data_IF_902827721120
#
_entry.id   IF_902827721120
#
_cell.length_a   1.000
_cell.length_b   1.000
_cell.length_c   1.000
_cell.angle_alpha   90.00
_cell.angle_beta   90.00
_cell.angle_gamma   90.00
#
_symmetry.space_group_name_H-M   'P 1'
#
loop_
_entity.id
_entity.type
_entity.pdbx_description
1 polymer ?
#
# COMPACT_ATOMS: atom_id res chain seq x y z
N UNK A 1 12.06 -5.54 9.56
CA UNK A 1 13.34 -6.67 9.44
C UNK A 1 12.76 -7.86 9.62
N UNK A 2 12.93 -9.24 8.76
CA UNK A 2 12.03 -10.35 8.55
C UNK A 2 12.96 -11.00 9.71
N UNK A 3 11.60 -12.15 10.16
CA UNK A 3 12.51 -12.96 11.25
C UNK A 3 13.51 -14.11 10.44
N UNK A 4 14.08 -14.14 9.65
CA UNK A 4 15.25 -15.18 8.60
C UNK A 4 16.14 -14.57 8.48
N UNK A 5 16.16 -13.08 8.67
CA UNK A 5 17.83 -12.34 8.24
C UNK A 5 18.45 -12.37 7.02
N UNK A 6 17.15 -13.06 6.10
CA UNK A 6 17.25 -12.75 4.76
C UNK A 6 17.41 -11.76 4.06
N UNK A 7 18.88 -11.22 3.23
CA UNK A 7 18.76 -9.56 2.41
C UNK A 7 17.25 -8.98 1.88
N UNK A 8 17.52 -10.27 0.96
CA UNK A 8 16.57 -10.13 -0.13
C UNK A 8 15.01 -9.58 0.44
N UNK A 9 14.46 -10.38 1.32
CA UNK A 9 12.79 -10.15 1.92
C UNK A 9 13.34 -8.61 2.61
N UNK A 10 14.15 -8.03 3.34
CA UNK A 10 14.32 -6.67 3.97
C UNK A 10 14.18 -5.83 3.04
N UNK A 11 14.94 -5.96 1.63
CA UNK A 11 15.05 -5.20 0.52
C UNK A 11 13.93 -5.37 0.10
N UNK A 12 13.10 -6.07 -0.02
CA UNK A 12 11.10 -5.59 -0.80
C UNK A 12 10.41 -5.04 0.35
N UNK A 13 10.67 -5.47 1.86
CA UNK A 13 10.02 -4.65 2.76
C UNK A 13 10.10 -3.35 3.31
N UNK A 14 11.29 -2.89 2.85
CA UNK A 14 12.49 -1.37 2.83
C UNK A 14 11.20 -0.92 1.55
N UNK A 15 11.54 -1.46 0.80
CA UNK A 15 11.29 -0.74 -0.70
C UNK A 15 9.30 -0.46 -0.69
N UNK A 16 8.98 -1.31 -0.05
CA UNK A 16 7.22 -1.05 0.39
C UNK A 16 6.86 0.02 1.29
N UNK A 17 7.70 -0.16 2.41
CA UNK A 17 7.67 0.99 3.29
C UNK A 17 8.01 2.39 2.89
N UNK A 18 8.91 2.58 2.16
CA UNK A 18 9.50 3.62 1.30
C UNK A 18 8.29 4.52 0.30
N UNK A 19 7.47 3.57 -0.40
CA UNK A 19 6.46 3.86 -1.03
C UNK A 19 5.03 3.79 -0.64
N UNK A 20 4.81 3.67 1.14
CA UNK A 20 3.68 4.11 1.57
C UNK A 20 4.34 5.19 2.01
N UNK A 21 5.56 5.26 2.90
CA UNK A 21 5.96 6.74 3.39
C UNK A 21 5.75 7.86 2.63
N UNK A 22 6.40 7.45 1.77
CA UNK A 22 6.06 9.09 0.63
C UNK A 22 5.27 9.41 -0.35
N UNK A 23 4.16 8.09 -0.21
CA UNK A 23 2.65 7.92 -0.69
C UNK A 23 2.33 8.77 -0.40
N UNK A 24 1.87 8.34 0.88
CA UNK A 24 0.36 8.93 1.80
C UNK A 24 0.92 9.38 3.74
N UNK A 25 2.14 9.10 3.70
CA UNK A 25 2.29 9.35 4.67
C UNK A 25 2.96 10.13 4.88
N UNK A 26 3.23 11.44 4.28
CA UNK A 26 3.86 12.44 5.39
C UNK A 26 3.21 13.10 6.81
N UNK A 27 4.12 12.93 7.12
CA UNK A 27 4.40 13.78 8.66
C UNK A 27 5.57 14.27 8.73
N UNK A 28 5.60 15.60 9.61
CA UNK A 28 6.70 16.27 9.88
C UNK A 28 7.18 16.58 11.31
N UNK A 29 6.58 15.42 12.38
CA UNK A 29 6.28 15.33 13.60
C UNK A 29 5.32 15.46 14.13
N UNK A 30 3.71 15.62 13.86
CA UNK A 30 2.89 16.26 14.56
C UNK A 30 1.95 15.32 15.13
N UNK A 31 2.16 14.33 14.71
CA UNK A 31 0.88 13.10 14.73
C UNK A 31 1.90 12.03 15.89
N UNK A 32 0.54 11.57 16.88
CA UNK A 32 0.84 10.87 18.08
C UNK A 32 0.55 9.56 17.74
N UNK A 33 1.23 8.80 18.69
CA UNK A 33 0.87 7.74 17.99
C UNK A 33 0.02 7.19 17.73
N UNK A 34 -1.00 7.36 18.20
CA UNK A 34 -2.52 6.77 17.41
C UNK A 34 -2.74 7.11 16.62
N UNK A 35 -2.72 8.09 16.04
CA UNK A 35 -2.64 9.20 14.65
C UNK A 35 -1.73 8.06 13.82
N UNK A 36 -0.64 8.05 13.47
CA UNK A 36 0.38 7.73 13.38
C UNK A 36 -0.07 6.00 12.82
N UNK A 37 -0.57 5.10 13.88
CA UNK A 37 -1.04 3.96 13.54
C UNK A 37 -2.36 4.18 12.54
N UNK A 38 -3.09 4.77 12.65
CA UNK A 38 -4.41 5.24 11.86
C UNK A 38 -3.65 5.66 10.60
N UNK A 39 -2.63 6.79 10.46
CA UNK A 39 -2.15 7.00 9.29
C UNK A 39 -1.69 5.60 7.96
N UNK A 40 -1.24 4.75 9.11
CA UNK A 40 -0.12 3.38 8.87
C UNK A 40 -1.74 3.04 7.61
N UNK A 41 -2.57 2.17 8.64
CA UNK A 41 -3.62 1.49 8.69
C UNK A 41 -4.14 1.76 7.19
N UNK A 42 -4.69 3.23 6.98
CA UNK A 42 -5.14 3.90 5.90
C UNK A 42 -4.30 3.56 4.48
N UNK A 43 -2.82 4.39 5.17
CA UNK A 43 -1.90 3.97 3.64
C UNK A 43 -1.95 2.94 2.99
N UNK A 44 -1.87 1.39 4.02
CA UNK A 44 -1.53 -0.02 3.61
C UNK A 44 -2.79 -0.09 2.73
N UNK A 45 -4.22 0.56 3.50
CA UNK A 45 -5.75 -0.32 2.90
C UNK A 45 -5.47 0.84 1.35
N UNK A 46 -5.13 1.75 1.52
CA UNK A 46 -5.15 2.61 0.06
C UNK A 46 -3.79 1.86 -1.32
N UNK A 47 -2.88 1.31 -0.54
CA UNK A 47 -1.99 0.47 -1.34
C UNK A 47 -2.27 -0.46 -2.11
N UNK A 48 -3.32 -1.37 -0.81
CA UNK A 48 -3.70 -2.77 -1.52
C UNK A 48 -5.36 -2.98 -2.21
N UNK A 49 -5.80 -2.16 -2.25
CA UNK A 49 -7.22 -1.68 -2.55
C UNK A 49 -7.27 -1.08 -3.73
N UNK A 50 -6.86 0.32 -3.51
CA UNK A 50 -6.90 1.52 -4.19
C UNK A 50 -6.21 2.28 -4.81
N UNK A 51 -4.76 1.70 -4.98
CA UNK A 51 -3.52 1.86 -5.76
C UNK A 51 -3.24 1.17 -7.31
N UNK A 52 -3.98 1.52 -8.34
CA UNK A 52 -3.32 1.00 -9.44
C UNK A 52 -1.42 0.59 -9.59
N UNK A 53 -1.06 -0.14 -10.03
CA UNK A 53 0.46 -0.79 -9.87
C UNK A 53 0.84 -0.99 -12.12
N UNK A 54 1.23 -0.17 -12.44
CA UNK A 54 1.64 -0.68 -13.72
C UNK A 54 2.21 -1.60 -13.92
N UNK A 55 2.95 -2.64 -12.80
CA UNK A 55 3.77 -3.55 -13.07
C UNK A 55 2.50 -5.03 -12.61
N UNK A 56 0.72 -4.49 -12.32
CA UNK A 56 0.42 -5.43 -12.32
C UNK A 56 -0.76 -4.87 -13.36
N UNK A 57 -0.66 -4.03 -14.21
CA UNK A 57 -1.81 -3.75 -15.32
C UNK A 57 -2.88 -2.92 -15.43
N UNK A 58 -1.66 -2.51 -14.41
CA UNK A 58 -3.25 -0.68 -14.17
C UNK A 58 -4.08 -1.81 -12.55
N UNK A 59 -3.97 -3.15 -12.57
CA UNK A 59 -4.90 -3.53 -10.96
C UNK A 59 -3.89 -3.12 -9.68
N UNK A 60 -4.89 -3.43 -8.75
CA UNK A 60 -4.38 -3.02 -7.85
C UNK A 60 -3.94 -4.39 -6.95
N UNK A 61 -3.43 -4.66 -5.95
CA UNK A 61 -2.55 -5.75 -5.08
C UNK A 61 -3.74 -6.53 -5.06
N UNK A 62 -4.81 -6.26 -4.12
CA UNK A 62 -6.12 -7.04 -4.11
C UNK A 62 -6.43 -8.01 -5.16
N UNK A 63 -6.76 -6.76 -6.45
CA UNK A 63 -7.45 -7.08 -7.35
C UNK A 63 -6.69 -8.47 -8.38
N UNK A 64 -5.57 -8.77 -8.08
CA UNK A 64 -4.43 -9.86 -9.04
C UNK A 64 -4.58 -10.67 -7.52
N UNK A 65 -4.38 -10.69 -6.14
CA UNK A 65 -4.87 -11.92 -4.99
C UNK A 65 -5.59 -12.30 -4.68
N UNK A 66 -7.21 -11.67 -4.89
CA UNK A 66 -8.08 -12.08 -4.93
C UNK A 66 -9.37 -12.83 -5.70
N UNK A 67 -8.61 -11.98 -6.91
CA UNK A 67 -9.38 -12.18 -8.42
C UNK A 67 -11.14 -11.41 -8.27
N UNK A 68 -10.98 -11.01 -7.33
CA UNK A 68 -12.68 -9.82 -7.59
C UNK A 68 -12.11 -8.52 -7.29
N UNK A 69 -12.71 -8.13 -8.53
CA UNK A 69 -12.41 -6.45 -9.46
C UNK A 69 -13.24 -5.16 -8.03
N UNK A 70 -12.87 -4.22 -7.98
CA UNK A 70 -13.32 -3.23 -7.09
C UNK A 70 -12.37 -2.73 -6.63
N UNK A 71 -11.75 -1.49 -7.42
CA UNK A 71 -10.89 -0.51 -7.08
C UNK A 71 -12.27 0.64 -6.39
N UNK A 72 -11.92 0.88 -5.49
CA UNK A 72 -12.87 1.45 -4.62
C UNK A 72 -12.82 3.56 -5.14
N UNK A 73 -11.78 3.57 -5.78
CA UNK A 73 -11.57 4.87 -6.55
C UNK A 73 -11.61 4.55 -8.34
N UNK A 74 -12.26 3.73 -8.41
CA UNK A 74 -12.54 3.56 -9.84
C UNK A 74 -13.71 2.95 -10.38
N UNK A 75 -14.65 3.77 -10.15
CA UNK A 75 -15.73 3.67 -11.03
C UNK A 75 -16.12 2.88 -11.85
N UNK A 76 -15.69 1.35 -11.98
CA UNK A 76 -15.88 0.76 -13.45
C UNK A 76 -17.21 1.01 -14.69
N UNK A 77 -17.29 2.31 -14.87
CA UNK A 77 -18.32 2.94 -15.78
C UNK A 77 -18.42 1.63 -17.12
N UNK A 78 -18.93 0.70 -16.91
CA UNK A 78 -19.17 0.01 -18.16
C UNK A 78 -19.98 0.47 -18.93
N UNK A 79 -19.72 1.28 -20.15
CA UNK A 79 -20.60 1.63 -21.38
C UNK A 79 -21.06 0.71 -22.25
#
# INVERSE_FOLDING_TARGET
>A
MTQTGDPLHNALAERMNNTLKNGWLFNEGDMDFRQAEEAVSKSVAMYNNARPHRALGMKTPMEVFSGRGGNPLMEYRYN
#
